data_IF_942795899496
#
_entry.id   IF_942795899496
#
_cell.length_a   1.000
_cell.length_b   1.000
_cell.length_c   1.000
_cell.angle_alpha   90.00
_cell.angle_beta   90.00
_cell.angle_gamma   90.00
#
_symmetry.space_group_name_H-M   'P 1'
#
loop_
_entity.id
_entity.type
_entity.pdbx_description
1 polymer ?
#
# COMPACT_ATOMS: atom_id res chain seq x y z
N UNK A 1 -2.73 -6.58 12.86
CA UNK A 1 -3.69 -5.99 13.17
C UNK A 1 -3.57 -4.82 11.76
N UNK A 2 -4.23 -4.49 11.53
CA UNK A 2 -4.55 -4.09 9.89
C UNK A 2 -4.49 -2.96 9.77
N UNK A 3 -3.72 -2.01 8.93
CA UNK A 3 -3.17 -0.52 8.58
C UNK A 3 -3.86 -0.30 7.36
N UNK A 4 -4.45 0.87 7.38
CA UNK A 4 -5.20 0.92 6.20
C UNK A 4 -4.20 1.68 5.16
N UNK A 5 -4.34 2.09 3.83
CA UNK A 5 -3.27 2.78 3.23
C UNK A 5 -4.34 3.64 1.92
N UNK A 6 -3.65 5.09 2.54
CA UNK A 6 -4.62 5.75 1.69
C UNK A 6 -3.40 6.66 0.60
N UNK A 7 -4.41 6.98 -0.60
CA UNK A 7 -3.04 7.19 -1.61
C UNK A 7 -3.10 9.55 -1.34
N UNK A 8 -2.20 9.36 -2.42
CA UNK A 8 -2.03 11.37 -1.71
C UNK A 8 -3.22 12.02 -1.23
N UNK A 9 -4.49 12.07 -1.80
CA UNK A 9 -5.44 12.82 -1.73
C UNK A 9 -6.16 12.29 -0.75
N UNK A 10 -5.61 11.29 0.33
CA UNK A 10 -6.94 10.78 1.26
C UNK A 10 -7.85 9.76 1.36
N UNK A 11 -7.81 9.31 -0.21
CA UNK A 11 -8.80 8.06 -0.76
C UNK A 11 -8.20 6.95 0.12
N UNK A 12 -8.87 5.87 0.62
CA UNK A 12 -8.65 4.56 1.15
C UNK A 12 -8.37 3.76 0.13
N UNK A 13 -7.58 2.88 -0.36
CA UNK A 13 -7.00 2.34 -1.69
C UNK A 13 -6.72 1.06 -1.69
N UNK A 14 -6.36 0.55 -0.43
CA UNK A 14 -5.55 -0.52 0.15
C UNK A 14 -5.51 -0.82 2.11
N UNK A 15 -5.21 -2.45 2.11
CA UNK A 15 -5.15 -2.87 3.49
C UNK A 15 -3.85 -3.92 3.53
N UNK A 16 -2.98 -2.87 4.02
CA UNK A 16 -1.89 -4.19 4.74
C UNK A 16 -1.79 -4.79 6.01
N UNK A 17 -1.94 -6.18 5.81
CA UNK A 17 -2.17 -7.17 6.49
C UNK A 17 -0.89 -8.14 7.05
N UNK A 18 0.11 -7.96 7.68
CA UNK A 18 0.97 -8.50 8.24
C UNK A 18 2.28 -8.00 7.19
N UNK A 19 2.75 -8.91 6.51
CA UNK A 19 3.70 -8.18 4.95
C UNK A 19 2.93 -8.26 4.10
N UNK A 20 2.13 -8.18 3.68
CA UNK A 20 1.11 -8.52 2.45
C UNK A 20 -0.27 -7.03 2.29
N UNK A 21 -0.07 -6.23 1.25
CA UNK A 21 -1.16 -5.44 0.64
C UNK A 21 -2.60 -6.15 -0.04
N UNK A 22 -3.33 -5.51 0.57
CA UNK A 22 -4.96 -6.34 -0.27
C UNK A 22 -5.39 -4.93 -0.71
N UNK A 23 -6.11 -5.35 -1.66
CA UNK A 23 -7.29 -4.00 -2.22
C UNK A 23 -8.51 -4.12 -1.38
N UNK A 24 -9.67 -2.92 -1.19
CA UNK A 24 -10.55 -3.18 -0.68
C UNK A 24 -11.62 -4.89 -0.64
N UNK A 25 -11.45 -5.34 -1.49
CA UNK A 25 -12.12 -6.80 -1.67
C UNK A 25 -11.66 -7.82 -1.13
N UNK A 26 -10.25 -7.77 -0.27
CA UNK A 26 -9.33 -9.07 0.37
C UNK A 26 -8.79 -9.33 -1.07
N UNK A 27 -8.51 -9.17 -1.89
CA UNK A 27 -7.55 -9.69 -2.94
C UNK A 27 -6.43 -8.73 -2.59
N UNK A 28 -5.06 -10.46 -2.52
CA UNK A 28 -3.62 -9.68 -2.46
C UNK A 28 -3.26 -8.91 -3.83
N UNK A 29 -2.37 -7.55 -3.64
CA UNK A 29 -2.07 -6.98 -5.14
C UNK A 29 -0.39 -7.21 -4.78
N UNK A 30 -0.27 -6.95 -3.30
CA UNK A 30 1.60 -6.60 -3.15
C UNK A 30 1.98 -7.23 -2.23
N UNK A 31 3.02 -7.56 -2.06
CA UNK A 31 3.62 -8.08 -0.46
C UNK A 31 4.83 -6.53 -0.48
N UNK A 32 5.24 -6.40 1.39
CA UNK A 32 5.32 -5.36 2.05
C UNK A 32 6.89 -5.41 2.25
N UNK A 33 7.58 -4.96 1.89
CA UNK A 33 8.92 -5.10 3.25
C UNK A 33 9.34 -3.83 4.02
N UNK A 34 9.68 -3.56 4.73
CA UNK A 34 9.50 -2.46 5.35
C UNK A 34 8.43 -1.73 4.83
N UNK A 35 9.26 -0.44 4.41
CA UNK A 35 8.10 0.69 3.51
C UNK A 35 8.09 0.13 2.20
N UNK A 36 8.84 -0.75 1.59
CA UNK A 36 8.91 -0.72 0.06
C UNK A 36 7.86 -1.95 -0.47
N UNK A 37 6.91 -1.81 -1.52
CA UNK A 37 5.93 -2.50 -1.70
C UNK A 37 6.86 -3.14 -3.38
N UNK A 38 6.47 -4.27 -3.34
CA UNK A 38 6.89 -5.28 -4.51
C UNK A 38 5.66 -6.09 -5.45
N UNK A 39 5.53 -6.38 -6.21
CA UNK A 39 5.02 -7.51 -6.80
C UNK A 39 5.21 -9.01 -6.75
N UNK A 40 4.38 -9.97 -6.61
CA UNK A 40 3.91 -11.09 -6.23
C UNK A 40 5.19 -11.70 -6.71
N UNK A 41 6.05 -11.58 -7.94
CA UNK A 41 6.72 -11.85 -8.49
C UNK A 41 8.58 -10.89 -7.57
N UNK A 42 7.98 -10.19 -7.20
CA UNK A 42 9.55 -9.83 -6.58
C UNK A 42 10.20 -8.44 -6.39
N UNK A 43 9.53 -7.91 -7.81
CA UNK A 43 9.85 -6.12 -8.50
C UNK A 43 9.46 -5.84 -7.59
N UNK A 44 10.53 -4.22 -7.37
CA UNK A 44 10.23 -3.71 -6.60
C UNK A 44 9.18 -2.45 -7.05
N UNK A 45 8.01 -1.60 -6.71
CA UNK A 45 6.92 -1.29 -7.87
C UNK A 45 6.65 0.64 -7.15
N UNK A 46 7.15 0.35 -5.66
CA UNK A 46 6.83 1.75 -5.01
C UNK A 46 7.14 1.91 -3.36
N UNK A 47 6.83 2.65 -3.11
CA UNK A 47 7.07 2.68 -1.15
C UNK A 47 5.94 3.33 -0.18
N UNK A 48 5.31 3.11 0.80
CA UNK A 48 4.74 4.18 1.29
C UNK A 48 5.53 5.14 2.29
N UNK A 49 5.18 5.93 2.10
CA UNK A 49 5.63 7.20 2.92
C UNK A 49 5.59 6.79 4.34
N UNK A 50 6.57 6.91 5.28
CA UNK A 50 6.66 7.11 6.43
C UNK A 50 6.07 7.78 7.53
N UNK A 51 4.86 7.88 7.57
CA UNK A 51 4.11 8.45 8.64
C UNK A 51 4.07 7.46 10.06
N UNK A 52 4.11 8.19 10.64
CA UNK A 52 4.64 7.79 11.95
C UNK A 52 3.16 7.59 12.76
N UNK A 53 2.00 7.12 12.01
CA UNK A 53 0.86 7.13 12.40
C UNK A 53 0.08 5.54 12.36
N UNK A 54 -1.10 5.18 12.67
CA UNK A 54 -1.70 4.12 12.56
C UNK A 54 -2.27 3.81 10.89
N UNK A 55 -1.90 4.98 10.18
CA UNK A 55 -2.29 4.73 8.88
C UNK A 55 -0.89 5.19 7.96
N UNK A 56 -1.02 4.17 6.82
CA UNK A 56 0.10 4.63 5.83
C UNK A 56 -0.64 5.57 4.56
N UNK A 57 0.55 6.34 3.71
CA UNK A 57 0.35 7.26 3.03
C UNK A 57 1.38 6.58 1.59
N UNK A 58 0.32 6.41 0.65
CA UNK A 58 1.63 5.99 -0.92
C UNK A 58 2.16 7.34 -1.15
N UNK A 59 3.56 6.92 -1.24
CA UNK A 59 4.34 8.00 -2.10
C UNK A 59 3.60 8.61 -3.23
N UNK A 60 4.06 9.83 -3.82
CA UNK A 60 3.13 10.11 -5.07
C UNK A 60 3.32 9.31 -6.63
N UNK A 61 4.69 8.64 -6.78
CA UNK A 61 5.21 7.92 -7.47
C UNK A 61 3.92 6.73 -7.32
N UNK A 62 4.19 6.07 -6.26
CA UNK A 62 3.10 4.84 -6.22
C UNK A 62 1.40 4.94 -6.15
N UNK A 63 1.03 6.24 -5.91
CA UNK A 63 -0.93 6.64 -6.14
C UNK A 63 -1.36 6.05 -7.75
N UNK A 64 -0.21 5.90 -8.62
CA UNK A 64 -0.96 5.39 -9.91
C UNK A 64 -0.84 3.94 -9.84
N UNK A 65 -0.41 2.68 -8.96
CA UNK A 65 -0.56 1.56 -8.60
C UNK A 65 -1.50 1.26 -8.02
N UNK A 66 -2.65 2.16 -7.37
CA UNK A 66 -3.58 1.68 -6.36
C UNK A 66 -4.79 2.58 -6.81
N UNK A 67 -5.09 2.41 -8.06
CA UNK A 67 -5.65 3.67 -8.89
C UNK A 67 -7.26 3.87 -7.62
N UNK A 68 -7.65 4.42 -7.79
CA UNK A 68 -8.89 5.19 -6.90
C UNK A 68 -10.17 4.18 -7.58
N UNK A 69 -11.18 2.73 -6.83
CA UNK A 69 -12.29 2.30 -7.68
C UNK A 69 -13.08 3.42 -7.91
#
# INVERSE_FOLDING_TARGET
MDVNIFNTKGVHVAVVSGLEIFNLTGRKLYNLRGVNIYRLNGDLVGHLSDAKGAEKHLDKATDRLFPAS
#
